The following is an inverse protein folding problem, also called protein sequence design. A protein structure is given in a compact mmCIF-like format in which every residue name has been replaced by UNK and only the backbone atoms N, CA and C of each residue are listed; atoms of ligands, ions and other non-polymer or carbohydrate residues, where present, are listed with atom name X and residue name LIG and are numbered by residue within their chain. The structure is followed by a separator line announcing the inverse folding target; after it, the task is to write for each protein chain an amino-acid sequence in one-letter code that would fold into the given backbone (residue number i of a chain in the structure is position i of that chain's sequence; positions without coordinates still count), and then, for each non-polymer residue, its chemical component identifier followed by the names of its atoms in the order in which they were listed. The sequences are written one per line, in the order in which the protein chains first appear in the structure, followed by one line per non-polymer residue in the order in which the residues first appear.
data_IF_556758895532
#
_entry.id   IF_556758895532
#
_cell.length_a   1.000
_cell.length_b   1.000
_cell.length_c   1.000
_cell.angle_alpha   90.00
_cell.angle_beta   90.00
_cell.angle_gamma   90.00
#
_symmetry.space_group_name_H-M   'P 1'
#
loop_
_entity.id
_entity.type
_entity.pdbx_description
1 polymer ?
#
# COMPACT_ATOMS: atom_id res chain seq x y z
N UNK A 1 3.58 -21.72 68.20
CA UNK A 1 3.13 -22.51 67.06
C UNK A 1 2.14 -21.72 66.25
N UNK A 2 2.07 -21.08 65.34
CA UNK A 2 0.97 -20.89 64.60
C UNK A 2 1.28 -20.12 63.23
N UNK A 3 1.39 -20.67 61.79
CA UNK A 3 1.63 -20.43 60.73
C UNK A 3 0.75 -19.85 60.08
N UNK A 4 0.01 -18.56 59.70
CA UNK A 4 -0.78 -17.96 59.45
C UNK A 4 -0.46 -17.17 57.72
N UNK A 5 -1.16 -18.09 57.12
CA UNK A 5 -1.16 -18.13 55.21
C UNK A 5 -1.58 -16.45 54.93
N UNK A 6 -0.48 -15.79 54.60
CA UNK A 6 -0.87 -14.54 53.14
C UNK A 6 0.38 -15.43 52.50
N UNK A 7 0.02 -15.88 51.26
CA UNK A 7 0.52 -16.06 49.70
C UNK A 7 -1.14 -16.31 49.06
N UNK A 8 -1.47 -14.83 48.72
CA UNK A 8 -2.11 -14.92 47.21
C UNK A 8 -1.95 -14.01 46.84
N UNK A 9 -0.82 -14.56 45.95
CA UNK A 9 0.10 -13.59 44.48
C UNK A 9 -0.98 -14.04 43.53
N UNK A 10 -1.43 -12.95 43.02
CA UNK A 10 -1.90 -13.00 41.85
C UNK A 10 -1.06 -12.33 40.80
N UNK A 11 0.02 -13.17 40.21
CA UNK A 11 0.53 -12.93 39.34
C UNK A 11 0.21 -12.45 37.65
N UNK A 12 -0.67 -11.39 37.40
CA UNK A 12 -1.23 -11.33 36.12
C UNK A 12 0.18 -11.34 35.19
N UNK A 13 0.44 -12.53 34.77
CA UNK A 13 1.10 -11.93 33.18
C UNK A 13 0.02 -11.95 32.81
N UNK A 14 0.20 -10.70 31.74
CA UNK A 14 -0.52 -10.00 30.67
C UNK A 14 0.27 -10.42 29.62
N UNK A 15 0.15 -11.53 29.15
CA UNK A 15 0.94 -11.96 27.94
C UNK A 15 0.40 -10.65 27.04
N UNK A 16 1.59 -9.87 26.54
CA UNK A 16 1.70 -8.73 25.46
C UNK A 16 1.80 -9.51 24.37
N UNK A 17 0.74 -10.65 23.85
CA UNK A 17 1.00 -10.79 22.21
C UNK A 17 1.23 -9.43 21.36
N UNK A 18 2.40 -8.87 21.04
CA UNK A 18 2.46 -7.86 19.99
C UNK A 18 1.62 -8.59 19.13
N UNK A 19 1.18 -7.94 18.12
CA UNK A 19 0.26 -8.35 17.28
C UNK A 19 1.10 -7.53 15.77
N UNK A 20 1.55 -8.77 15.45
CA UNK A 20 2.59 -8.79 14.10
C UNK A 20 1.78 -8.24 12.79
N UNK A 21 1.86 -6.75 12.11
CA UNK A 21 0.89 -6.85 11.02
C UNK A 21 1.14 -8.11 9.92
N UNK A 22 0.52 -8.47 9.21
CA UNK A 22 -0.12 -9.49 8.14
C UNK A 22 0.10 -9.32 7.00
N UNK A 23 0.63 -9.57 5.89
CA UNK A 23 1.14 -9.43 4.53
C UNK A 23 -0.16 -10.07 4.01
N UNK A 24 -0.93 -9.15 3.32
CA UNK A 24 -2.09 -9.18 2.70
C UNK A 24 -1.72 -9.05 0.96
N UNK A 25 -1.05 -8.75 0.34
CA UNK A 25 -0.87 -8.77 -0.71
C UNK A 25 1.02 -8.59 -1.03
N UNK A 26 1.93 -9.42 -1.87
CA UNK A 26 3.05 -9.04 -2.09
C UNK A 26 2.91 -9.55 -3.88
N UNK A 27 3.33 -8.58 -4.53
CA UNK A 27 3.85 -8.52 -5.53
C UNK A 27 5.41 -7.56 -6.40
N UNK A 28 6.53 -8.37 -6.89
CA UNK A 28 7.23 -7.86 -6.91
C UNK A 28 7.53 -7.95 -8.96
N UNK A 29 6.23 -8.14 -9.69
CA UNK A 29 5.92 -7.93 -11.02
C UNK A 29 7.32 -8.49 -12.20
N UNK A 30 7.88 -9.66 -11.07
CA UNK A 30 8.27 -10.96 -12.18
C UNK A 30 7.76 -11.40 -13.68
N UNK A 31 6.78 -10.91 -13.74
CA UNK A 31 5.95 -11.01 -15.05
C UNK A 31 4.72 -10.27 -15.14
N UNK A 32 4.67 -9.05 -15.04
CA UNK A 32 3.48 -8.27 -15.76
C UNK A 32 1.93 -9.26 -16.26
N UNK A 33 2.35 -9.79 -17.21
CA UNK A 33 1.12 -10.66 -18.10
C UNK A 33 -0.26 -11.50 -17.23
N UNK A 34 0.83 -11.58 -16.17
CA UNK A 34 0.22 -12.18 -15.14
C UNK A 34 -0.89 -11.70 -13.91
N UNK A 35 -0.53 -10.67 -14.46
CA UNK A 35 -1.18 -9.72 -13.35
C UNK A 35 -2.96 -9.71 -13.08
N UNK A 36 -3.39 -9.79 -14.37
CA UNK A 36 -4.56 -9.90 -14.16
C UNK A 36 -5.27 -10.87 -13.78
N UNK A 37 -4.94 -12.26 -14.02
CA UNK A 37 -5.28 -13.54 -13.05
C UNK A 37 -4.67 -13.51 -11.36
N UNK A 38 -3.90 -12.79 -11.11
CA UNK A 38 -3.95 -12.37 -9.93
C UNK A 38 -5.08 -10.96 -9.50
N UNK A 39 -5.94 -10.46 -9.88
CA UNK A 39 -7.08 -9.75 -9.71
C UNK A 39 -6.28 -8.39 -9.75
N UNK A 40 -5.34 -7.91 -10.50
CA UNK A 40 -5.38 -6.60 -10.52
C UNK A 40 -5.94 -6.01 -11.71
N UNK A 41 -6.13 -4.77 -11.97
CA UNK A 41 -6.44 -4.00 -13.12
C UNK A 41 -5.39 -3.14 -13.50
N UNK A 42 -5.34 -2.84 -15.16
CA UNK A 42 -5.31 -1.87 -15.80
C UNK A 42 -5.78 -1.38 -16.67
N UNK A 43 -5.83 0.24 -16.68
CA UNK A 43 -6.94 0.88 -17.44
C UNK A 43 -5.84 2.61 -18.01
N UNK A 44 -5.78 2.39 -18.97
CA UNK A 44 -4.62 3.33 -19.52
C UNK A 44 -5.65 4.76 -20.47
N UNK A 45 -6.53 5.70 -19.53
CA UNK A 45 -7.13 6.49 -19.42
C UNK A 45 -6.64 7.80 -20.15
N UNK A 46 -5.51 7.41 -20.92
CA UNK A 46 -4.82 8.72 -21.32
C UNK A 46 -5.76 9.27 -22.54
N UNK A 47 -5.30 10.48 -22.96
CA UNK A 47 -6.13 11.16 -23.82
C UNK A 47 -5.32 12.00 -24.75
N UNK A 48 -4.88 11.53 -26.02
CA UNK A 48 -5.64 10.52 -26.73
C UNK A 48 -4.93 9.26 -25.92
N UNK A 49 -5.29 7.78 -26.06
CA UNK A 49 -4.54 6.53 -25.54
C UNK A 49 -3.83 6.36 -26.59
N UNK A 50 -2.66 6.14 -25.79
CA UNK A 50 -1.45 5.80 -26.42
C UNK A 50 -0.88 4.32 -26.70
N UNK A 51 0.03 4.14 -27.22
CA UNK A 51 0.47 2.48 -28.12
C UNK A 51 1.23 1.93 -26.54
N UNK A 52 1.04 2.33 -25.54
CA UNK A 52 1.76 1.38 -24.28
C UNK A 52 0.93 1.93 -23.32
N UNK A 53 1.48 1.15 -22.14
CA UNK A 53 0.09 1.35 -20.84
C UNK A 53 0.98 1.13 -19.69
N UNK A 54 0.79 0.22 -18.69
CA UNK A 54 1.60 -0.07 -18.07
C UNK A 54 1.96 -1.52 -18.28
N UNK A 55 3.10 -1.79 -18.27
CA UNK A 55 4.47 -2.97 -19.04
C UNK A 55 5.30 -3.42 -18.31
N UNK A 56 5.72 -4.74 -18.56
CA UNK A 56 7.11 -5.10 -18.48
C UNK A 56 8.08 -4.25 -18.03
N UNK A 57 9.00 -3.79 -16.82
CA UNK A 57 9.86 -2.94 -17.04
C UNK A 57 10.97 -3.57 -17.90
N UNK A 58 12.02 -2.89 -18.24
CA UNK A 58 13.56 -3.02 -18.87
C UNK A 58 14.85 -3.44 -18.15
N UNK A 59 14.61 -4.64 -19.01
CA UNK A 59 15.96 -4.95 -17.98
C UNK A 59 17.49 -3.89 -17.80
N UNK A 60 17.43 -3.43 -18.47
CA UNK A 60 18.31 -1.92 -18.56
C UNK A 60 18.35 -0.89 -17.47
N UNK A 61 17.06 -0.97 -16.92
CA UNK A 61 16.45 -0.46 -15.72
C UNK A 61 16.86 -0.71 -14.61
N UNK A 62 17.60 -1.91 -14.61
CA UNK A 62 17.31 -3.29 -13.32
C UNK A 62 15.89 -3.32 -12.77
N UNK A 63 16.29 -3.65 -11.85
CA UNK A 63 14.89 -3.71 -10.89
C UNK A 63 15.36 -3.19 -9.46
N UNK A 64 14.63 -2.51 -8.33
CA UNK A 64 14.54 -2.40 -6.82
C UNK A 64 14.97 -4.47 -6.28
N UNK A 65 13.67 -5.04 -6.70
CA UNK A 65 14.05 -6.59 -6.33
C UNK A 65 14.23 -7.57 -7.30
N UNK A 66 14.54 -8.82 -7.16
CA UNK A 66 14.23 -9.76 -8.53
C UNK A 66 15.15 -9.51 -9.61
N UNK A 67 14.81 -10.34 -10.66
CA UNK A 67 16.06 -10.27 -12.12
C UNK A 67 15.53 -8.96 -12.52
N UNK A 68 16.62 -8.35 -13.24
CA UNK A 68 16.67 -7.13 -13.82
C UNK A 68 15.32 -7.36 -14.87
N UNK A 69 14.50 -5.77 -14.63
CA UNK A 69 12.90 -5.87 -15.47
C UNK A 69 12.35 -6.72 -14.71
N UNK A 70 12.45 -7.41 -13.82
CA UNK A 70 10.84 -7.65 -12.91
C UNK A 70 10.60 -6.34 -12.06
N UNK A 71 9.65 -5.23 -12.67
CA UNK A 71 9.00 -4.55 -12.46
C UNK A 71 8.13 -3.97 -13.25
N UNK A 72 6.78 -3.34 -13.05
CA UNK A 72 6.06 -2.46 -13.30
C UNK A 72 6.50 -1.09 -14.06
N UNK A 73 6.48 -1.29 -15.28
CA UNK A 73 6.78 0.68 -16.30
C UNK A 73 5.37 1.23 -16.46
N UNK A 74 5.92 2.67 -16.53
CA UNK A 74 4.53 3.22 -17.17
C UNK A 74 5.83 4.86 -17.97
N UNK A 75 5.32 4.93 -19.15
CA UNK A 75 6.24 5.92 -19.48
C UNK A 75 5.14 6.91 -20.94
N UNK A 76 5.93 8.33 -21.42
CA UNK A 76 4.77 8.72 -22.22
C UNK A 76 4.49 8.26 -22.94
N UNK A 77 4.58 7.47 -23.52
CA UNK A 77 3.93 7.15 -24.76
C UNK A 77 2.56 5.93 -24.56
N UNK A 78 2.43 6.48 -23.35
CA UNK A 78 0.89 6.17 -22.42
C UNK A 78 -0.15 6.51 -23.26
N UNK A 79 0.00 7.86 -24.17
CA UNK A 79 -0.03 8.83 -24.77
C UNK A 79 0.09 9.38 -26.03
N UNK A 80 -0.95 10.41 -27.17
CA UNK A 80 0.39 10.68 -28.01
C UNK A 80 1.59 11.24 -27.92
N UNK A 81 2.40 11.27 -28.24
CA UNK A 81 4.08 11.52 -27.92
C UNK A 81 4.01 13.22 -28.30
N UNK A 82 2.99 13.55 -29.54
CA UNK A 82 3.33 14.71 -30.35
C UNK A 82 2.19 15.60 -29.44
N UNK A 83 1.60 15.60 -28.65
CA UNK A 83 0.91 15.98 -27.56
C UNK A 83 -0.54 15.09 -26.90
N UNK A 84 -0.38 15.12 -25.87
CA UNK A 84 -1.42 14.42 -24.66
C UNK A 84 -1.21 14.28 -23.49
N UNK A 85 -2.29 14.31 -22.63
CA UNK A 85 -2.28 13.50 -21.27
C UNK A 85 -2.26 12.46 -21.03
N UNK A 86 -1.01 12.14 -20.15
CA UNK A 86 -1.34 10.92 -19.84
C UNK A 86 -2.21 10.72 -18.40
N UNK A 87 -2.61 9.73 -18.57
CA UNK A 87 -3.50 9.16 -17.18
C UNK A 87 -3.98 7.36 -16.98
N UNK A 88 -2.61 6.69 -16.44
CA UNK A 88 -2.56 5.34 -16.96
C UNK A 88 -3.15 4.70 -15.52
N UNK A 89 -4.11 4.19 -15.00
CA UNK A 89 -3.85 3.65 -13.93
C UNK A 89 -3.58 2.22 -13.50
N UNK A 90 -3.08 1.80 -12.23
CA UNK A 90 -2.61 0.16 -12.22
C UNK A 90 -3.39 -0.04 -10.85
N UNK A 91 -4.38 -1.19 -10.50
CA UNK A 91 -5.10 -1.19 -9.44
C UNK A 91 -4.72 -2.66 -8.99
N UNK A 92 -4.51 -2.34 -7.54
CA UNK A 92 -4.13 -3.62 -6.82
C UNK A 92 -5.51 -4.44 -6.66
N UNK A 93 -5.24 -6.05 -6.30
CA UNK A 93 -6.71 -6.82 -6.15
C UNK A 93 -7.23 -6.32 -4.35
N UNK A 94 -8.47 -6.47 -4.63
CA UNK A 94 -9.09 -6.35 -3.42
C UNK A 94 -8.36 -7.03 -2.20
N UNK A 95 -7.75 -6.25 -1.03
CA UNK A 95 -7.35 -6.73 0.38
C UNK A 95 -8.02 -6.27 1.13
N UNK A 96 -8.27 -7.60 1.81
CA UNK A 96 -8.87 -7.57 3.21
C UNK A 96 -7.75 -7.60 3.99
N UNK A 97 -8.51 -6.26 5.42
CA UNK A 97 -7.42 -5.69 6.55
C UNK A 97 -8.49 -6.24 7.65
N UNK A 98 -7.86 -6.71 8.79
CA UNK A 98 -8.69 -6.82 10.18
C UNK A 98 -8.75 -5.33 10.77
N UNK A 99 -7.90 -4.59 10.72
CA UNK A 99 -7.80 -2.91 10.84
C UNK A 99 -7.34 -1.86 9.89
N UNK A 100 -6.06 -1.62 10.29
CA UNK A 100 -5.48 -0.67 9.76
C UNK A 100 -4.67 -1.44 8.15
N UNK A 101 -4.00 -0.14 7.41
CA UNK A 101 -3.49 -0.62 5.93
C UNK A 101 -2.15 0.19 6.10
N UNK A 102 -0.76 -0.81 5.51
CA UNK A 102 0.18 -0.01 5.27
C UNK A 102 0.56 -0.66 3.65
N UNK A 103 0.87 0.06 2.68
CA UNK A 103 1.33 0.11 1.42
C UNK A 103 2.71 0.12 1.66
N UNK A 104 3.29 -1.00 0.59
CA UNK A 104 4.96 -0.39 0.84
C UNK A 104 5.28 -0.49 -0.81
N UNK A 105 5.94 0.19 -1.37
CA UNK A 105 6.68 -0.10 -3.21
C UNK A 105 7.59 0.46 -3.00
N UNK A 106 8.45 -0.30 -3.77
CA UNK A 106 9.76 0.65 -4.49
C UNK A 106 9.23 1.66 -5.89
N UNK A 107 9.56 2.98 -5.75
CA UNK A 107 9.41 3.59 -6.65
C UNK A 107 10.70 4.24 -7.51
N UNK A 108 10.62 4.33 -8.46
CA UNK A 108 11.78 4.76 -9.31
C UNK A 108 10.86 6.09 -10.50
N UNK A 109 11.42 7.16 -10.51
CA UNK A 109 11.06 8.19 -11.33
C UNK A 109 12.09 8.71 -12.36
N UNK A 110 12.37 8.15 -13.38
CA UNK A 110 13.80 8.89 -14.38
C UNK A 110 13.91 9.91 -14.61
N UNK A 111 13.01 10.64 -14.66
CA UNK A 111 12.98 12.32 -14.65
C UNK A 111 14.13 12.89 -15.40
N UNK A 112 14.22 12.93 -16.97
CA UNK A 112 15.66 13.26 -17.29
C UNK A 112 15.54 14.96 -18.13
N UNK A 113 15.18 15.23 -16.93
CA UNK A 113 14.34 17.31 -17.09
C UNK A 113 13.03 16.96 -17.76
N UNK A 114 12.22 15.74 -17.77
CA UNK A 114 11.00 15.93 -17.54
C UNK A 114 10.32 15.46 -16.31
N UNK A 115 9.43 15.94 -16.29
CA UNK A 115 8.56 15.80 -15.12
C UNK A 115 7.93 14.70 -14.81
N UNK A 116 8.35 13.82 -14.27
CA UNK A 116 7.27 12.42 -13.96
C UNK A 116 6.54 12.60 -13.10
N UNK A 117 5.05 11.90 -12.57
CA UNK A 117 4.13 12.36 -11.58
C UNK A 117 3.79 10.83 -11.43
N UNK A 118 3.65 10.06 -10.05
CA UNK A 118 2.94 9.06 -9.71
C UNK A 118 1.94 9.25 -8.55
N UNK A 119 0.66 9.31 -8.61
CA UNK A 119 -0.50 9.30 -7.79
C UNK A 119 -0.96 7.93 -7.18
N UNK A 120 -0.82 7.94 -6.31
CA UNK A 120 -1.04 6.83 -5.11
C UNK A 120 -2.49 7.31 -4.77
N UNK A 121 -3.70 6.49 -4.84
CA UNK A 121 -5.00 6.21 -4.30
C UNK A 121 -5.48 4.99 -3.53
N UNK A 122 -6.42 5.19 -3.00
CA UNK A 122 -7.04 4.06 -2.37
C UNK A 122 -8.76 4.32 -2.81
N UNK A 123 -9.43 3.06 -2.54
CA UNK A 123 -10.92 2.53 -2.41
C UNK A 123 -10.95 1.93 -1.41
N UNK A 124 -12.25 2.44 -0.33
CA UNK A 124 -13.14 1.29 0.05
C UNK A 124 -14.28 0.65 -0.69
N UNK A 125 -14.77 1.19 -1.64
CA UNK A 125 -15.79 0.49 -2.51
C UNK A 125 -15.14 -0.80 -2.95
N UNK A 126 -14.99 -2.01 -2.56
CA UNK A 126 -14.90 -3.41 -2.73
C UNK A 126 -13.74 -3.40 -4.31
N UNK A 127 -14.30 -4.29 -5.10
CA UNK A 127 -13.43 -4.25 -6.17
C UNK A 127 -13.80 -3.18 -7.55
N UNK A 128 -14.16 -1.97 -7.12
CA UNK A 128 -14.31 -0.94 -7.86
C UNK A 128 -13.22 -0.78 -8.37
N UNK A 129 -13.51 -0.32 -9.88
CA UNK A 129 -12.26 0.17 -10.80
C UNK A 129 -12.67 1.79 -11.47
N UNK A 130 -13.96 1.97 -10.78
CA UNK A 130 -14.64 3.30 -11.06
C UNK A 130 -13.50 4.75 -9.93
N UNK A 131 -13.27 5.34 -11.04
CA UNK A 131 -12.55 6.19 -10.52
C UNK A 131 -12.83 7.24 -9.33
N UNK A 132 -14.52 7.58 -9.48
CA UNK A 132 -14.95 8.15 -8.66
C UNK A 132 -15.01 7.76 -7.06
N UNK A 133 -14.49 6.54 -7.34
CA UNK A 133 -14.49 5.60 -5.82
C UNK A 133 -13.25 5.87 -5.03
N UNK A 134 -12.08 6.67 -5.66
CA UNK A 134 -10.46 6.43 -5.20
C UNK A 134 -10.29 7.52 -4.47
N UNK A 135 -9.68 8.04 -3.67
CA UNK A 135 -9.59 8.98 -2.96
C UNK A 135 -7.59 8.96 -3.11
N UNK A 136 -7.53 10.25 -3.18
CA UNK A 136 -5.66 10.35 -3.20
C UNK A 136 -5.18 10.26 -2.10
N UNK A 137 -4.35 9.76 -2.14
CA UNK A 137 -3.38 9.55 -0.59
C UNK A 137 -2.14 10.65 -0.67
N UNK A 138 -1.39 10.27 -2.14
CA UNK A 138 -0.33 10.84 -2.25
C UNK A 138 0.25 11.19 -3.71
N UNK A 139 0.96 11.94 -3.83
CA UNK A 139 1.90 11.83 -4.85
C UNK A 139 3.48 12.46 -5.11
N UNK A 140 3.79 11.49 -6.16
CA UNK A 140 5.53 11.41 -5.95
C UNK A 140 6.17 12.18 -7.43
N UNK A 141 6.56 12.92 -7.51
CA UNK A 141 7.16 13.67 -8.70
C UNK A 141 8.69 14.01 -8.51
N UNK A 142 9.12 13.91 -9.79
CA UNK A 142 10.36 14.14 -9.91
C UNK A 142 11.15 14.18 -11.50
N UNK A 143 12.23 15.02 -11.78
CA UNK A 143 12.51 15.75 -13.21
C UNK A 143 14.24 15.05 -12.87
N UNK A 144 14.39 14.42 -12.04
CA UNK A 144 15.95 13.55 -12.03
C UNK A 144 15.71 12.38 -11.59
N UNK A 145 16.49 11.35 -11.83
CA UNK A 145 16.23 10.07 -11.65
C UNK A 145 16.53 10.29 -10.34
N UNK A 146 15.09 9.57 -9.54
CA UNK A 146 15.40 9.12 -8.17
C UNK A 146 16.32 7.86 -7.74
N UNK A 147 16.70 6.74 -8.96
CA UNK A 147 17.12 5.91 -8.49
C UNK A 147 15.88 4.83 -7.57
N UNK A 148 15.92 3.69 -7.35
CA UNK A 148 14.64 2.91 -6.70
C UNK A 148 14.78 3.32 -5.19
N UNK A 149 13.89 3.86 -4.92
CA UNK A 149 13.79 3.90 -3.21
C UNK A 149 12.31 3.31 -3.06
N UNK A 150 11.98 2.77 -1.35
CA UNK A 150 10.95 2.66 -1.02
C UNK A 150 10.35 3.93 -0.80
N UNK A 151 8.97 3.41 -0.34
CA UNK A 151 7.66 4.73 -0.03
C UNK A 151 6.69 3.73 0.65
N UNK A 152 6.29 4.50 1.13
CA UNK A 152 5.24 3.93 2.50
C UNK A 152 4.01 5.06 2.98
N UNK A 153 2.94 4.28 2.50
CA UNK A 153 1.53 5.11 2.63
C UNK A 153 0.73 4.20 4.22
N UNK A 154 0.10 4.86 4.77
CA UNK A 154 -0.28 4.03 5.71
C UNK A 154 -2.27 4.62 5.90
N UNK A 155 -2.83 3.97 6.02
CA UNK A 155 -4.46 3.93 6.58
C UNK A 155 -5.08 4.07 7.94
N UNK A 156 -4.03 5.01 8.35
CA UNK A 156 -4.13 4.76 10.57
C UNK A 156 -5.64 4.89 10.64
N UNK A 157 -6.45 5.88 10.23
CA UNK A 157 -7.95 6.35 10.31
C UNK A 157 -8.71 4.83 10.34
N UNK A 158 -8.47 3.95 9.69
CA UNK A 158 -9.50 2.60 9.11
C UNK A 158 -9.22 1.78 10.90
N UNK A 159 -10.69 1.39 11.30
CA UNK A 159 -10.77 0.48 12.43
C UNK A 159 -11.56 -0.71 11.98
N UNK A 160 -11.57 -1.51 12.37
CA UNK A 160 -12.13 -2.93 12.39
C UNK A 160 -11.89 -3.75 10.92
N UNK A 161 -12.52 -4.33 10.76
CA UNK A 161 -12.59 -5.37 9.12
C UNK A 161 -12.81 -4.31 7.91
N UNK A 162 -11.99 -3.91 7.34
CA UNK A 162 -12.46 -3.86 6.16
C UNK A 162 -11.67 -3.81 4.37
N UNK A 163 -12.58 -4.03 3.50
CA UNK A 163 -12.24 -4.29 1.66
C UNK A 163 -11.77 -3.32 0.99
N UNK A 164 -10.27 -3.39 0.71
CA UNK A 164 -10.21 -2.08 -0.46
C UNK A 164 -8.98 -2.42 -1.04
N UNK A 165 -9.19 -1.39 -2.27
CA UNK A 165 -7.91 -1.67 -3.36
C UNK A 165 -7.07 -0.59 -3.02
N UNK A 166 -5.51 -0.02 -3.33
CA UNK A 166 -5.01 0.58 -3.78
C UNK A 166 -4.69 1.23 -5.15
N UNK A 167 -4.38 2.17 -5.70
CA UNK A 167 -4.26 2.15 -7.55
C UNK A 167 -2.80 3.63 -7.21
N UNK A 168 -2.25 3.00 -8.13
CA UNK A 168 -1.38 3.73 -8.88
C UNK A 168 -1.83 4.37 -10.13
N UNK A 169 -1.54 5.75 -10.46
CA UNK A 169 -1.68 6.45 -11.61
C UNK A 169 -0.58 7.33 -12.29
N UNK A 170 0.40 6.80 -12.83
CA UNK A 170 1.18 7.62 -13.60
C UNK A 170 0.44 8.84 -14.83
N UNK A 171 0.54 10.11 -14.37
CA UNK A 171 -0.17 10.81 -14.51
C UNK A 171 1.24 12.25 -15.32
N UNK A 172 0.59 12.72 -16.36
CA UNK A 172 1.59 13.47 -16.98
C UNK A 172 0.53 14.64 -17.87
N UNK A 173 0.36 15.79 -17.01
CA UNK A 173 -0.59 16.92 -17.82
C UNK A 173 -0.39 16.98 -19.88
N UNK A 174 1.02 17.18 -19.81
CA UNK A 174 1.58 17.25 -20.87
C UNK A 174 2.66 16.88 -21.09
N UNK A 175 2.73 15.59 -21.94
CA UNK A 175 3.77 15.30 -23.02
C UNK A 175 5.18 16.03 -23.43
N UNK A 176 4.46 16.90 -24.19
CA UNK A 176 5.54 18.28 -24.85
C UNK A 176 6.41 18.49 -23.29
N UNK A 177 6.11 18.51 -22.44
CA UNK A 177 7.00 19.20 -21.36
C UNK A 177 7.17 18.76 -20.11
N UNK A 178 6.45 17.06 -19.92
CA UNK A 178 6.89 16.70 -18.87
C UNK A 178 6.89 14.74 -19.91
N UNK A 179 7.04 13.94 -18.34
CA UNK A 179 7.00 12.48 -18.75
C UNK A 179 8.47 11.90 -19.16
N UNK A 180 8.65 10.99 -18.76
CA UNK A 180 9.75 10.23 -18.97
C UNK A 180 9.44 8.73 -18.85
N UNK A 181 9.75 8.47 -17.95
CA UNK A 181 9.15 6.64 -17.14
C UNK A 181 9.38 6.64 -15.56
N UNK A 182 8.48 5.80 -15.50
CA UNK A 182 7.92 5.86 -13.99
C UNK A 182 8.18 4.03 -13.66
N UNK A 183 8.73 3.70 -12.80
CA UNK A 183 8.95 1.94 -12.51
C UNK A 183 8.36 1.86 -10.92
N UNK A 184 7.24 1.13 -10.80
CA UNK A 184 7.02 0.36 -9.32
C UNK A 184 7.30 -1.41 -9.32
N UNK A 185 8.23 -1.40 -8.01
CA UNK A 185 8.50 -2.62 -7.98
C UNK A 185 8.48 -3.17 -6.21
N UNK A 186 7.88 -4.63 -5.92
CA UNK A 186 8.46 -4.72 -4.64
C UNK A 186 6.85 -4.22 -3.62
N UNK A 187 6.09 -4.48 -4.38
CA UNK A 187 4.32 -3.20 -3.47
C UNK A 187 3.92 -4.91 -2.93
N UNK A 188 3.95 -3.86 -1.63
CA UNK A 188 2.97 -5.19 -0.52
C UNK A 188 2.27 -4.12 0.10
N UNK A 189 1.07 -4.76 0.80
CA UNK A 189 -0.05 -4.31 1.73
C UNK A 189 0.22 -5.24 3.21
N UNK A 190 0.44 -4.53 4.08
CA UNK A 190 0.09 -5.15 5.50
C UNK A 190 -1.01 -4.81 6.03
N UNK A 191 -2.17 -5.93 6.42
CA UNK A 191 -2.82 -5.32 7.63
C UNK A 191 -1.97 -5.37 9.12
N UNK A 192 -1.99 -3.89 9.76
CA UNK A 192 -1.71 -3.20 10.79
C UNK A 192 -2.93 -4.00 11.49
N UNK A 193 -3.23 -4.94 13.07
CA UNK A 193 -3.71 -4.74 14.10
C UNK A 193 -4.16 -3.70 14.81
N UNK A 194 -5.40 -3.63 15.64
CA UNK A 194 -5.09 -2.36 16.53
C UNK A 194 -3.87 -2.60 17.75
N UNK A 195 -3.80 -1.98 18.30
CA UNK A 195 -2.91 -1.87 19.45
C UNK A 195 -3.52 -2.53 20.76
N UNK A 196 -3.12 -3.71 21.62
CA UNK A 196 -3.22 -4.39 21.82
C UNK A 196 -4.13 -3.31 23.34
N UNK A 197 -3.96 -2.34 23.82
CA UNK A 197 -4.20 -1.42 24.71
C UNK A 197 -5.32 -1.20 25.35
N UNK A 198 -6.44 -1.46 24.06
CA UNK A 198 -7.81 -1.99 24.41
C UNK A 198 -8.23 -3.07 24.75
N UNK A 199 -7.34 -4.16 25.03
CA UNK A 199 -7.60 -5.53 25.74
C UNK A 199 -7.15 -5.03 27.15
N UNK A 200 -5.70 -4.59 26.84
CA UNK A 200 -5.45 -4.01 28.67
C UNK A 200 -6.46 -3.49 29.58
N UNK A 201 -7.05 -2.09 28.91
CA UNK A 201 -8.02 -1.38 29.76
C UNK A 201 -9.31 -2.70 29.91
N UNK A 202 -9.88 -3.35 29.13
CA UNK A 202 -11.13 -4.41 29.55
C UNK A 202 -10.22 -5.59 30.10
N UNK A 203 -9.34 -6.07 30.82
CA UNK A 203 -8.56 -6.80 31.84
C UNK A 203 -8.69 -6.20 32.81
N UNK A 204 -8.02 -4.39 32.90
CA UNK A 204 -7.81 -3.45 33.92
C UNK A 204 -9.53 -3.24 34.74
N UNK A 205 -10.71 -3.20 33.88
CA UNK A 205 -11.63 -3.07 34.63
C UNK A 205 -12.12 -4.27 35.11
N UNK A 206 -12.08 -5.47 34.54
CA UNK A 206 -12.34 -6.31 35.17
C UNK A 206 -11.89 -6.63 36.42
N UNK A 207 -9.86 -6.54 36.97
CA UNK A 207 -9.48 -6.57 37.83
C UNK A 207 -9.91 -5.96 38.31
N UNK A 208 -10.21 -4.73 38.76
CA UNK A 208 -11.03 -3.72 39.63
C UNK A 208 -12.08 -3.85 40.32
N UNK A 209 -13.47 -4.36 38.96
CA UNK A 209 -14.76 -5.19 39.86
C UNK A 209 -14.22 -6.45 40.42
N UNK A 210 -13.32 -7.15 40.25
CA UNK A 210 -12.96 -8.16 41.11
C UNK A 210 -12.09 -8.02 42.48
N UNK A 211 -11.21 -6.85 42.34
CA UNK A 211 -11.48 -6.65 43.33
C UNK A 211 -12.05 -6.45 44.95
N UNK A 212 -13.11 -4.85 43.65
CA UNK A 212 -14.14 -4.26 44.68
C UNK A 212 -15.29 -5.62 45.52
N UNK A 213 -15.27 -6.55 44.46
CA UNK A 213 -16.53 -7.87 45.14
C UNK A 213 -15.70 -8.65 46.54
N UNK A 214 -14.33 -7.81 46.54
CA UNK A 214 -13.77 -8.63 47.67
C UNK A 214 -13.59 -7.69 48.63
N UNK A 215 -14.07 -6.29 48.87
CA UNK A 215 -14.24 -5.77 50.17
C UNK A 215 -15.19 -5.80 50.48
N UNK A 216 -16.63 -6.19 50.42
CA UNK A 216 -17.85 -6.36 50.59
C UNK A 216 -17.69 -7.80 51.47
#
# INVERSE_FOLDING_TARGET
MKISKWLAGVLAVAASTASMADVVLSEGFDDVETLAAKGWAINNLSTPVGVTSWFQGNPISGSYDGAAGSHIGANFYNTDPDGGTVSNWLFTPVVNLTSRARLDFALRLVGEGFLDTVEVYYSLSGSSTNLADFILLNTYASDVDTGWAIQSESLDFLSGPNSLRFAFRYYVADVLTAGNYAGIDAVTVNSVPEPVSAGLVGVGLLGAAAARRRTR
#
